data_IF_304327683017
#
_entry.id   IF_304327683017
#
_cell.length_a   1.000
_cell.length_b   1.000
_cell.length_c   1.000
_cell.angle_alpha   90.00
_cell.angle_beta   90.00
_cell.angle_gamma   90.00
#
_symmetry.space_group_name_H-M   'P 1'
#
loop_
_entity.id
_entity.type
_entity.pdbx_description
1 polymer ?
#
# COMPACT_ATOMS: atom_id res chain seq x y z
N UNK A 1 -21.55 -3.02 20.34
CA UNK A 1 -20.27 -2.82 19.37
C UNK A 1 -20.59 -1.93 18.66
N UNK A 2 -20.12 -0.70 18.20
CA UNK A 2 -20.58 0.07 16.96
C UNK A 2 -20.40 -0.56 15.58
N UNK A 3 -21.25 -0.16 14.58
CA UNK A 3 -21.57 -0.61 13.47
C UNK A 3 -20.18 -0.32 12.61
N UNK A 4 -19.23 0.51 12.87
CA UNK A 4 -18.13 0.94 12.63
C UNK A 4 -16.65 -0.39 12.81
N UNK A 5 -17.15 -0.60 13.94
CA UNK A 5 -15.73 -1.87 14.27
C UNK A 5 -16.04 -2.92 13.51
N UNK A 6 -17.28 -3.62 13.35
CA UNK A 6 -17.78 -4.82 13.06
C UNK A 6 -17.23 -4.69 11.64
N UNK A 7 -17.67 -3.80 10.34
CA UNK A 7 -17.23 -3.77 9.04
C UNK A 7 -15.97 -3.64 9.29
N UNK A 8 -15.04 -3.02 10.19
CA UNK A 8 -13.78 -3.07 10.08
C UNK A 8 -13.18 -4.31 10.32
N UNK A 9 -13.43 -4.96 10.97
CA UNK A 9 -13.37 -6.28 11.49
C UNK A 9 -13.18 -7.69 10.66
N UNK A 10 -14.80 -7.89 9.82
CA UNK A 10 -14.94 -8.17 9.22
C UNK A 10 -14.71 -8.09 7.67
N UNK A 11 -14.27 -7.06 7.38
CA UNK A 11 -13.54 -6.89 6.24
C UNK A 11 -14.64 -6.39 4.77
N UNK A 12 -15.70 -6.33 5.41
CA UNK A 12 -17.01 -6.17 4.58
C UNK A 12 -17.30 -4.49 3.97
N UNK A 13 -16.71 -4.11 4.53
CA UNK A 13 -16.71 -2.47 3.69
C UNK A 13 -16.42 -2.12 2.39
N UNK A 14 -17.45 -1.56 1.47
CA UNK A 14 -17.09 -1.35 0.47
C UNK A 14 -15.87 -0.86 -0.12
N UNK A 15 -15.19 -0.95 -1.21
CA UNK A 15 -14.36 -0.92 -1.78
C UNK A 15 -13.79 0.21 -2.11
N UNK A 16 -12.84 1.40 -1.72
CA UNK A 16 -12.90 2.79 -2.26
C UNK A 16 -12.48 2.37 -3.27
N UNK A 17 -12.84 3.84 -4.02
CA UNK A 17 -12.71 4.06 -6.00
C UNK A 17 -10.45 4.06 -5.56
N UNK A 18 -9.92 4.78 -4.40
CA UNK A 18 -8.96 4.50 -4.56
C UNK A 18 -8.25 4.09 -3.24
N UNK A 19 -6.88 4.32 -3.41
CA UNK A 19 -5.88 4.06 -2.23
C UNK A 19 -4.66 4.36 -2.79
N UNK A 20 -3.93 4.77 -0.94
CA UNK A 20 -2.80 5.47 -1.22
C UNK A 20 -1.56 4.60 -1.19
N UNK A 21 -0.52 5.00 -1.71
CA UNK A 21 0.69 4.35 -2.00
C UNK A 21 2.02 5.27 -2.07
N UNK A 22 2.99 4.26 -1.52
CA UNK A 22 4.27 5.20 -1.85
C UNK A 22 4.92 4.13 -2.26
N UNK A 23 5.34 4.99 -3.67
CA UNK A 23 6.15 4.30 -4.89
C UNK A 23 7.23 4.50 -4.81
N UNK A 24 8.40 3.58 -5.51
CA UNK A 24 9.77 3.97 -5.61
C UNK A 24 9.93 3.96 -6.89
N UNK A 25 10.64 5.41 -7.38
CA UNK A 25 11.12 6.14 -8.43
C UNK A 25 12.07 5.79 -9.14
N UNK A 26 13.17 5.56 -7.98
CA UNK A 26 15.10 4.89 -8.55
C UNK A 26 15.72 4.59 -6.50
N UNK A 27 16.56 4.77 -7.04
CA UNK A 27 17.44 4.34 -5.68
C UNK A 27 17.54 5.62 -4.71
N UNK A 28 17.36 5.49 -3.64
CA UNK A 28 17.08 6.64 -2.55
C UNK A 28 16.05 7.15 -1.82
N UNK A 29 16.20 7.20 -0.41
CA UNK A 29 14.21 7.65 -0.26
C UNK A 29 13.68 9.41 -0.70
N UNK A 30 14.70 9.85 -1.47
CA UNK A 30 14.23 11.14 -2.01
C UNK A 30 13.17 10.70 -3.53
N UNK A 31 13.36 9.60 -3.31
CA UNK A 31 12.61 8.76 -4.97
C UNK A 31 11.57 7.80 -4.32
N UNK A 32 11.06 8.06 -3.16
CA UNK A 32 10.04 7.53 -2.53
C UNK A 32 8.57 8.37 -2.71
N UNK A 33 7.44 8.27 -3.22
CA UNK A 33 6.26 9.08 -3.86
C UNK A 33 6.93 9.46 -4.16
N UNK A 34 5.63 10.71 -4.95
CA UNK A 34 6.03 11.63 -5.77
C UNK A 34 5.75 13.10 -4.76
N UNK A 35 6.87 13.90 -5.01
CA UNK A 35 7.29 15.04 -4.00
C UNK A 35 7.30 15.15 -2.92
N UNK A 36 8.09 13.94 -2.36
CA UNK A 36 7.79 13.60 -0.73
C UNK A 36 6.66 13.02 -0.31
N UNK A 37 5.60 12.69 -1.52
CA UNK A 37 4.47 12.89 -1.05
C UNK A 37 3.48 11.29 -1.38
N UNK A 38 2.32 10.50 -0.57
CA UNK A 38 2.12 9.27 -1.56
C UNK A 38 1.16 9.55 -2.13
N UNK A 39 0.98 9.06 -2.95
CA UNK A 39 0.14 8.88 -4.25
C UNK A 39 -0.99 8.29 -4.09
N UNK A 40 -2.27 8.66 -5.07
CA UNK A 40 -3.42 7.83 -4.62
C UNK A 40 -3.80 6.94 -6.12
N UNK A 41 -4.16 5.81 -6.13
CA UNK A 41 -4.21 5.07 -7.35
C UNK A 41 -5.81 4.22 -7.25
N UNK A 42 -6.47 4.00 -8.13
CA UNK A 42 -7.19 2.91 -8.30
C UNK A 42 -7.21 1.86 -7.81
N UNK A 43 -8.15 1.55 -7.16
CA UNK A 43 -8.08 -0.36 -6.69
C UNK A 43 -8.22 -0.72 -7.61
N UNK A 44 -7.04 -1.87 -7.70
CA UNK A 44 -7.09 -2.43 -8.68
C UNK A 44 -8.11 -3.95 -8.75
N UNK A 45 -8.17 -4.65 -9.82
CA UNK A 45 -9.29 -5.89 -9.60
C UNK A 45 -7.93 -6.76 -9.33
N UNK A 46 -8.03 -7.83 -8.66
CA UNK A 46 -7.15 -8.88 -8.67
C UNK A 46 -7.48 -9.98 -10.04
N UNK A 47 -6.15 -10.53 -10.09
CA UNK A 47 -6.49 -11.70 -11.09
C UNK A 47 -6.48 -13.17 -10.66
N UNK A 48 -6.77 -13.84 -11.19
CA UNK A 48 -7.11 -15.10 -10.89
C UNK A 48 -6.45 -15.84 -9.84
N UNK A 49 -5.00 -15.71 -9.61
CA UNK A 49 -3.93 -16.04 -8.79
C UNK A 49 -3.59 -14.87 -7.83
N UNK A 50 -4.24 -13.82 -7.42
CA UNK A 50 -4.05 -12.70 -6.53
C UNK A 50 -5.39 -12.85 -5.46
N UNK A 51 -4.82 -12.22 -4.43
CA UNK A 51 -5.54 -11.84 -3.29
C UNK A 51 -5.36 -10.01 -3.35
N UNK A 52 -6.84 -8.87 -3.18
CA UNK A 52 -6.58 -8.18 -2.92
C UNK A 52 -6.87 -8.05 -1.34
N UNK A 53 -6.14 -7.23 -0.56
CA UNK A 53 -5.62 -7.08 1.08
C UNK A 53 -5.85 -5.73 1.22
N UNK A 54 -6.71 -5.59 2.14
CA UNK A 54 -6.45 -4.50 3.15
C UNK A 54 -5.19 -4.10 3.96
N UNK A 55 -4.33 -3.30 3.51
CA UNK A 55 -3.86 -3.13 4.59
C UNK A 55 -3.93 -1.49 5.80
N UNK A 56 -3.53 -2.04 7.01
CA UNK A 56 -4.16 -1.44 8.02
C UNK A 56 -2.64 -0.94 8.78
N UNK A 57 -1.04 -1.70 8.71
CA UNK A 57 -0.50 -1.71 9.06
C UNK A 57 0.80 -2.48 8.44
N UNK A 58 2.20 -1.86 7.88
CA UNK A 58 3.42 -2.33 7.43
C UNK A 58 4.57 -2.90 8.50
N UNK A 59 5.37 -3.51 8.27
CA UNK A 59 6.62 -3.68 9.38
C UNK A 59 7.48 -3.60 8.08
N UNK A 60 8.72 -2.60 8.67
CA UNK A 60 9.61 -2.62 7.43
C UNK A 60 10.67 -3.54 7.74
N UNK A 61 11.22 -4.46 7.20
CA UNK A 61 12.48 -4.84 7.15
C UNK A 61 13.91 -4.62 6.72
N UNK A 62 14.98 -5.36 6.95
CA UNK A 62 16.05 -4.64 6.18
C UNK A 62 16.54 -5.19 4.98
N UNK A 63 15.44 -6.13 3.91
CA UNK A 63 15.56 -6.44 2.98
C UNK A 63 14.74 -4.54 2.55
N UNK A 64 14.09 -3.92 2.94
CA UNK A 64 13.28 -2.65 2.54
C UNK A 64 14.60 -1.64 2.35
N UNK A 65 14.82 -1.55 3.00
CA UNK A 65 16.23 -0.97 3.61
C UNK A 65 17.02 -0.81 2.28
N UNK A 66 17.46 -2.27 1.59
CA UNK A 66 18.54 -2.77 0.50
C UNK A 66 17.95 -2.42 -0.61
N UNK A 67 16.24 -2.22 -0.56
CA UNK A 67 15.36 -2.07 -2.12
C UNK A 67 15.07 -0.42 -2.26
N UNK A 68 15.72 0.14 -0.37
CA UNK A 68 15.30 1.91 -0.94
C UNK A 68 16.83 2.23 -1.69
N UNK A 69 18.04 1.58 -1.13
CA UNK A 69 18.98 2.09 -1.45
C UNK A 69 19.50 2.02 -2.91
N UNK A 70 19.20 0.92 -2.96
CA UNK A 70 19.80 -0.24 -4.34
C UNK A 70 18.75 0.52 -5.80
N UNK A 71 17.40 1.04 -5.05
CA UNK A 71 16.52 0.61 -6.27
C UNK A 71 15.86 -0.66 -7.00
N UNK A 72 14.89 -0.48 -7.60
CA UNK A 72 14.36 -1.88 -8.07
C UNK A 72 15.17 -1.84 -9.53
N UNK A 73 15.60 -2.95 -9.56
CA UNK A 73 16.18 -3.62 -11.43
C UNK A 73 15.51 -3.12 -12.22
#
# INVERSE_FOLDING_TARGET
>A
MTKKYELYRTGQAPLPAQTWSWNMYGAGIENIGRDGQPEAFPIPEPGDNQLLVRVDSVGMCFSDVKLIKQGGS
#
